data_IF_568407648533
#
_entry.id   IF_568407648533
#
_cell.length_a   1.000
_cell.length_b   1.000
_cell.length_c   1.000
_cell.angle_alpha   90.00
_cell.angle_beta   90.00
_cell.angle_gamma   90.00
#
_symmetry.space_group_name_H-M   'P 1'
#
loop_
_entity.id
_entity.type
_entity.pdbx_description
1 polymer ?
#
# COMPACT_ATOMS: atom_id res chain seq x y z
N UNK A 1 2.16 -12.94 6.32
CA UNK A 1 2.12 -13.19 4.65
C UNK A 1 2.67 -11.48 4.48
N UNK A 2 3.53 -11.91 3.52
CA UNK A 2 3.96 -11.12 3.06
C UNK A 2 4.17 -10.65 1.22
N UNK A 3 3.47 -9.67 0.59
CA UNK A 3 3.39 -9.80 -0.37
C UNK A 3 4.37 -8.17 -1.23
N UNK A 4 4.72 -8.05 -2.16
CA UNK A 4 5.88 -7.58 -2.86
C UNK A 4 5.01 -7.03 -4.45
N UNK A 5 4.92 -5.57 -4.38
CA UNK A 5 4.66 -4.93 -5.67
C UNK A 5 3.25 -5.95 -6.50
N UNK A 6 2.58 -6.48 -6.08
CA UNK A 6 1.41 -6.90 -6.11
C UNK A 6 0.27 -7.02 -7.48
N UNK A 7 -0.03 -5.24 -7.58
CA UNK A 7 -0.30 -4.90 -8.12
C UNK A 7 0.63 -5.01 -9.92
N UNK A 8 1.68 -5.26 -10.02
CA UNK A 8 2.70 -4.54 -11.34
C UNK A 8 2.13 -5.76 -12.38
N UNK A 9 2.02 -5.25 -13.43
CA UNK A 9 1.78 -5.92 -14.43
C UNK A 9 0.19 -6.64 -14.91
N UNK A 10 -0.58 -6.57 -13.44
CA UNK A 10 -1.87 -6.92 -13.77
C UNK A 10 -3.23 -6.14 -14.34
N UNK A 11 -3.89 -6.35 -14.72
CA UNK A 11 -4.88 -5.50 -15.50
C UNK A 11 -6.20 -5.44 -14.06
N UNK A 12 -6.65 -4.14 -14.29
CA UNK A 12 -6.92 -3.88 -13.01
C UNK A 12 -8.31 -4.60 -12.29
N UNK A 13 -9.25 -5.24 -12.95
CA UNK A 13 -9.93 -6.43 -12.37
C UNK A 13 -9.32 -7.27 -11.28
N UNK A 14 -7.89 -8.08 -11.82
CA UNK A 14 -6.96 -8.76 -11.39
C UNK A 14 -6.51 -8.28 -10.28
N UNK A 15 -6.06 -7.00 -9.94
CA UNK A 15 -5.81 -6.05 -8.67
C UNK A 15 -6.61 -6.10 -7.51
N UNK A 16 -7.94 -5.72 -8.15
CA UNK A 16 -8.95 -5.99 -7.54
C UNK A 16 -9.47 -7.07 -6.69
N UNK A 17 -9.35 -8.44 -7.40
CA UNK A 17 -9.38 -9.57 -7.40
C UNK A 17 -8.76 -9.93 -5.64
N UNK A 18 -7.10 -9.98 -6.08
CA UNK A 18 -6.07 -10.02 -5.14
C UNK A 18 -6.41 -9.69 -4.29
N UNK A 19 -7.21 -8.03 -3.86
CA UNK A 19 -6.89 -7.35 -2.65
C UNK A 19 -8.14 -7.86 -1.89
N UNK A 20 -9.56 -8.21 -2.27
CA UNK A 20 -10.78 -9.08 -2.06
C UNK A 20 -9.98 -10.03 -1.33
N UNK A 21 -9.06 -11.36 -2.00
CA UNK A 21 -8.63 -12.64 -1.18
C UNK A 21 -7.79 -12.35 0.14
N UNK A 22 -6.58 -11.28 0.07
CA UNK A 22 -6.16 -10.58 1.05
C UNK A 22 -7.15 -9.65 1.95
N UNK A 23 -7.97 -9.42 1.92
CA UNK A 23 -8.95 -9.04 2.66
C UNK A 23 -9.35 -10.14 4.09
N UNK A 24 -9.75 -11.33 2.98
CA UNK A 24 -10.27 -12.55 3.53
C UNK A 24 -9.24 -13.32 4.16
N UNK A 25 -7.85 -13.32 3.46
CA UNK A 25 -6.77 -13.57 4.59
C UNK A 25 -6.89 -13.06 5.70
N UNK A 26 -6.37 -11.65 5.63
CA UNK A 26 -6.64 -10.60 7.07
C UNK A 26 -7.71 -11.64 8.39
N UNK A 27 -9.00 -11.46 7.51
CA UNK A 27 -10.09 -11.25 8.44
C UNK A 27 -9.82 -13.07 9.04
N UNK A 28 -9.17 -14.07 8.22
CA UNK A 28 -8.78 -15.35 9.25
C UNK A 28 -7.35 -14.87 10.27
N UNK A 29 -7.35 -14.22 10.65
CA UNK A 29 -6.33 -13.30 11.55
C UNK A 29 -4.59 -13.75 11.42
N UNK A 30 -4.61 -13.88 10.05
CA UNK A 30 -3.30 -13.86 9.12
C UNK A 30 -2.90 -12.24 8.68
N UNK A 31 -1.65 -11.70 9.98
CA UNK A 31 -0.70 -10.70 9.85
C UNK A 31 -0.74 -10.39 7.97
N UNK A 32 -0.60 -9.52 7.64
CA UNK A 32 0.08 -8.52 6.46
C UNK A 32 0.63 -7.72 6.73
N UNK A 33 1.96 -8.14 5.35
CA UNK A 33 2.31 -6.73 4.83
C UNK A 33 2.54 -7.09 3.48
N UNK A 34 2.09 -5.34 3.21
CA UNK A 34 2.23 -5.45 1.73
C UNK A 34 3.16 -3.91 1.13
N UNK A 35 3.95 -4.59 0.30
CA UNK A 35 5.10 -3.06 -0.15
C UNK A 35 4.56 -2.85 -1.48
N UNK A 36 4.02 -1.85 -1.60
CA UNK A 36 3.65 -1.51 -3.08
C UNK A 36 3.72 -0.09 -3.49
N UNK A 37 4.22 0.41 -4.68
CA UNK A 37 3.92 1.65 -5.24
C UNK A 37 2.53 2.42 -5.43
N UNK A 38 1.73 1.20 -6.29
CA UNK A 38 0.30 2.18 -6.06
C UNK A 38 -0.39 1.93 -4.89
N UNK A 39 -0.30 2.87 -3.71
CA UNK A 39 -0.97 2.82 -2.44
C UNK A 39 -2.42 2.36 -2.24
N UNK A 40 -3.00 3.41 -3.49
CA UNK A 40 -4.62 3.32 -3.09
C UNK A 40 -5.11 1.92 -2.50
N UNK A 41 -5.09 1.13 -3.28
CA UNK A 41 -5.49 0.12 -2.51
C UNK A 41 -5.04 -0.59 -0.94
N UNK A 42 -3.49 -0.32 -1.07
CA UNK A 42 -2.86 -1.07 0.35
C UNK A 42 -3.47 0.18 1.12
N UNK A 43 -3.45 1.66 1.55
CA UNK A 43 -4.22 2.52 2.21
C UNK A 43 -5.36 1.71 2.29
N UNK A 44 -6.54 1.31 1.78
CA UNK A 44 -7.76 0.94 1.77
C UNK A 44 -7.72 -0.31 2.76
N UNK A 45 -6.73 -0.77 2.61
CA UNK A 45 -6.71 -2.59 2.95
C UNK A 45 -6.24 -2.57 4.46
N UNK A 46 -5.03 -1.97 4.58
CA UNK A 46 -3.62 -1.90 5.65
C UNK A 46 -4.58 -0.97 6.72
N UNK A 47 -3.74 -1.36 8.23
CA UNK A 47 -4.55 -0.79 9.24
C UNK A 47 -3.25 0.63 9.53
N UNK A 48 -1.94 0.13 9.38
CA UNK A 48 -1.07 1.15 9.64
C UNK A 48 -0.19 0.90 8.39
N UNK A 49 0.90 2.19 7.99
CA UNK A 49 1.33 2.35 6.94
C UNK A 49 2.27 3.12 7.12
N UNK A 50 3.69 2.77 6.35
CA UNK A 50 4.98 3.20 7.01
C UNK A 50 5.54 3.65 5.32
N UNK A 51 5.85 4.92 4.76
CA UNK A 51 6.50 5.60 3.88
C UNK A 51 7.80 5.65 3.89
N UNK A 52 8.67 4.76 2.61
CA UNK A 52 9.40 4.54 2.50
C UNK A 52 10.22 5.99 1.72
N UNK A 53 11.06 6.75 1.75
CA UNK A 53 12.11 7.53 1.15
C UNK A 53 13.71 7.33 1.20
N UNK A 54 14.36 6.74 -0.32
CA UNK A 54 15.56 6.73 0.12
C UNK A 54 16.16 5.96 0.83
N UNK A 55 15.46 4.73 1.39
CA UNK A 55 15.93 4.24 2.57
C UNK A 55 15.64 4.35 3.94
N UNK A 56 14.65 5.38 4.00
CA UNK A 56 14.48 5.74 5.38
C UNK A 56 12.48 5.78 5.47
N UNK A 57 12.28 6.13 6.68
CA UNK A 57 10.90 5.65 7.11
C UNK A 57 10.53 7.66 6.93
N UNK A 58 9.86 7.77 6.09
CA UNK A 58 10.14 9.30 6.23
C UNK A 58 8.41 9.82 7.00
N UNK A 59 7.66 8.92 6.42
CA UNK A 59 6.06 8.81 7.72
C UNK A 59 5.73 7.63 8.06
N UNK A 60 5.10 7.61 8.98
CA UNK A 60 4.51 6.07 9.73
C UNK A 60 3.30 6.17 10.92
N UNK A 61 2.16 5.81 10.38
CA UNK A 61 1.21 6.13 10.77
C UNK A 61 -0.10 5.12 10.65
N UNK A 62 -1.37 5.55 10.95
CA UNK A 62 -2.30 4.86 10.70
C UNK A 62 -2.75 4.95 9.36
N UNK A 63 -3.53 4.13 8.47
CA UNK A 63 -3.62 4.23 7.27
C UNK A 63 -4.56 5.50 6.75
N UNK A 64 -5.78 5.85 8.36
CA UNK A 64 -6.25 7.09 7.98
C UNK A 64 -6.03 8.24 8.06
N UNK A 65 -4.85 8.34 8.30
CA UNK A 65 -3.65 10.00 8.62
C UNK A 65 -3.24 9.53 7.30
N UNK A 66 -3.01 8.36 6.88
CA UNK A 66 -2.19 8.39 5.55
C UNK A 66 -2.05 9.20 4.41
N UNK A 67 -3.57 9.41 4.06
CA UNK A 67 -4.10 9.78 2.93
C UNK A 67 -3.69 11.01 1.94
N UNK A 68 -3.36 12.15 3.11
CA UNK A 68 -3.14 13.32 2.52
C UNK A 68 -1.90 13.43 2.62
N UNK A 69 -1.32 12.70 3.41
CA UNK A 69 0.76 12.55 3.46
C UNK A 69 1.25 12.43 2.47
N UNK A 70 1.19 11.01 1.94
CA UNK A 70 1.14 10.02 1.27
C UNK A 70 0.95 10.03 -0.05
N UNK A 71 -0.28 10.73 -0.29
CA UNK A 71 -0.79 11.02 -1.62
C UNK A 71 0.40 12.54 -2.33
N UNK A 72 0.02 12.96 -1.33
CA UNK A 72 1.15 14.38 -1.59
C UNK A 72 2.42 14.06 -1.96
N UNK A 73 3.10 13.42 -0.85
CA UNK A 73 4.65 12.90 -1.43
C UNK A 73 4.88 12.17 -2.39
N UNK A 74 3.75 11.18 -2.88
CA UNK A 74 4.37 10.70 -4.02
C UNK A 74 4.25 11.36 -5.05
N UNK A 75 3.05 12.13 -5.06
CA UNK A 75 3.17 13.16 -6.45
C UNK A 75 4.65 13.78 -6.33
N UNK A 76 5.19 14.83 -5.54
CA UNK A 76 5.99 15.44 -5.39
C UNK A 76 7.56 14.45 -5.74
N UNK A 77 7.83 12.77 -5.35
CA UNK A 77 8.74 12.62 -5.83
C UNK A 77 8.55 12.22 -7.07
N UNK A 78 7.39 11.88 -7.75
CA UNK A 78 7.40 11.42 -8.78
C UNK A 78 7.59 12.81 -10.20
N UNK A 79 7.29 13.76 -9.81
CA UNK A 79 7.88 15.09 -10.22
C UNK A 79 9.22 15.42 -10.22
N UNK A 80 9.97 15.39 -9.33
CA UNK A 80 11.74 15.41 -9.52
C UNK A 80 12.16 14.76 -10.25
N UNK A 81 11.69 13.99 -11.59
CA UNK A 81 12.30 13.06 -12.22
C UNK A 81 12.05 14.01 -13.74
#
# INVERSE_FOLDING_TARGET
LVADELSLGLAPIVVDEVYNTLETIRARGTALLIVEQHVQHALELCDHVALLEHGRVAWEGASADAADVVVNRLFEAGSAR
#
